data_IF_442658879261
#
_entry.id   IF_442658879261
#
_cell.length_a   1.000
_cell.length_b   1.000
_cell.length_c   1.000
_cell.angle_alpha   90.00
_cell.angle_beta   90.00
_cell.angle_gamma   90.00
#
_symmetry.space_group_name_H-M   'P 1'
#
loop_
_entity.id
_entity.type
_entity.pdbx_description
1 polymer ?
#
# COMPACT_ATOMS: atom_id res chain seq x y z
N UNK A 1 -15.78 6.08 28.26
CA UNK A 1 -16.94 6.20 27.55
C UNK A 1 -16.87 5.52 26.14
N UNK A 2 -17.95 4.47 25.67
CA UNK A 2 -17.83 3.31 25.05
C UNK A 2 -18.00 3.94 23.28
N UNK A 3 -18.52 5.45 23.01
CA UNK A 3 -18.31 6.23 22.24
C UNK A 3 -16.97 6.76 21.62
N UNK A 4 -16.24 7.14 22.62
CA UNK A 4 -14.53 7.30 22.28
C UNK A 4 -13.71 6.31 22.21
N UNK A 5 -14.39 5.04 23.06
CA UNK A 5 -13.44 4.08 22.60
C UNK A 5 -13.27 3.40 21.26
N UNK A 6 -15.02 3.42 20.61
CA UNK A 6 -14.72 3.09 19.36
C UNK A 6 -13.98 3.92 18.31
N UNK A 7 -14.34 5.33 18.61
CA UNK A 7 -13.38 6.36 17.86
C UNK A 7 -12.27 6.17 17.45
N UNK A 8 -11.43 5.68 19.05
CA UNK A 8 -9.73 5.42 19.21
C UNK A 8 -9.67 4.47 18.24
N UNK A 9 -9.95 3.35 18.55
CA UNK A 9 -10.35 1.99 18.05
C UNK A 9 -10.47 2.35 16.41
N UNK A 10 -11.38 3.00 15.33
CA UNK A 10 -11.23 3.21 14.38
C UNK A 10 -10.26 4.25 13.52
N UNK A 11 -9.68 5.05 14.57
CA UNK A 11 -8.73 5.83 13.90
C UNK A 11 -7.49 5.44 14.32
N UNK A 12 -7.31 4.00 15.17
CA UNK A 12 -5.71 3.75 14.93
C UNK A 12 -5.73 2.51 13.75
N UNK A 13 -7.08 1.94 13.41
CA UNK A 13 -7.26 1.01 12.34
C UNK A 13 -7.05 1.87 10.91
N UNK A 14 -7.80 2.91 11.26
CA UNK A 14 -7.50 3.90 10.07
C UNK A 14 -5.70 4.62 9.69
N UNK A 15 -4.75 4.23 10.81
CA UNK A 15 -3.66 4.97 10.69
C UNK A 15 -2.98 3.66 10.22
N UNK A 16 -3.32 2.57 10.21
CA UNK A 16 -3.04 1.26 10.05
C UNK A 16 -3.09 0.36 8.09
N UNK A 17 -4.16 1.17 8.53
CA UNK A 17 -4.58 0.94 6.83
C UNK A 17 -3.75 1.83 5.63
N UNK A 18 -3.61 3.08 6.50
CA UNK A 18 -2.72 4.22 5.56
C UNK A 18 -1.31 3.99 5.67
N UNK A 19 -0.97 3.19 6.52
CA UNK A 19 0.24 2.79 6.35
C UNK A 19 1.02 1.69 5.26
N UNK A 20 0.25 0.84 5.54
CA UNK A 20 -0.06 -0.47 4.57
C UNK A 20 0.15 0.50 2.96
N UNK A 21 -1.02 1.32 2.95
CA UNK A 21 -1.30 1.60 1.56
C UNK A 21 0.16 2.67 1.10
N UNK A 22 0.65 3.10 2.00
CA UNK A 22 1.81 4.36 1.72
C UNK A 22 3.15 3.49 1.46
N UNK A 23 3.39 2.09 2.45
CA UNK A 23 4.31 1.35 1.91
C UNK A 23 4.33 0.30 0.66
N UNK A 24 2.78 0.19 -0.18
CA UNK A 24 2.31 -0.71 -1.14
C UNK A 24 2.36 0.50 -1.97
N UNK A 25 2.45 1.48 -2.10
CA UNK A 25 2.66 2.34 -3.23
C UNK A 25 4.01 2.97 -3.41
N UNK A 26 4.79 2.65 -2.16
CA UNK A 26 6.63 3.22 -2.17
C UNK A 26 7.37 2.07 -3.25
N UNK A 27 6.32 0.49 -2.39
CA UNK A 27 6.96 -0.53 -3.70
C UNK A 27 6.63 -0.72 -4.56
N UNK A 28 5.85 0.10 -5.12
CA UNK A 28 5.59 -0.46 -6.68
C UNK A 28 6.36 1.09 -7.78
N UNK A 29 5.93 2.52 -6.33
CA UNK A 29 7.16 3.42 -7.58
C UNK A 29 8.61 2.69 -7.50
N UNK A 30 9.40 2.08 -6.93
CA UNK A 30 10.58 1.64 -6.76
C UNK A 30 10.70 0.27 -7.99
N UNK A 31 9.90 -0.25 -8.09
CA UNK A 31 9.63 -1.05 -8.86
C UNK A 31 9.37 -0.54 -10.38
N UNK A 32 8.62 0.24 -10.43
CA UNK A 32 8.74 1.24 -11.33
C UNK A 32 9.84 1.99 -12.38
N UNK A 33 10.71 2.48 -11.09
CA UNK A 33 12.20 2.95 -11.15
C UNK A 33 12.86 2.23 -11.72
N UNK A 34 12.81 1.11 -11.01
CA UNK A 34 14.04 -0.23 -11.60
C UNK A 34 13.78 -0.78 -12.94
N UNK A 35 12.16 -0.31 -13.00
CA UNK A 35 12.23 -0.94 -14.77
C UNK A 35 12.01 0.14 -15.84
N UNK A 36 12.87 1.43 -15.51
CA UNK A 36 13.03 2.23 -16.46
C UNK A 36 12.24 3.13 -16.27
N UNK A 37 11.01 3.07 -15.62
CA UNK A 37 9.74 4.10 -15.84
C UNK A 37 9.21 4.78 -15.03
N UNK A 38 8.35 5.46 -14.71
CA UNK A 38 7.77 6.24 -13.03
C UNK A 38 6.24 5.75 -13.49
N UNK A 39 5.82 5.46 -11.88
CA UNK A 39 4.30 4.86 -11.73
C UNK A 39 3.30 6.03 -12.31
N UNK A 40 3.42 7.17 -12.42
CA UNK A 40 2.09 7.88 -12.92
C UNK A 40 2.22 7.91 -14.32
N UNK A 41 3.29 7.25 -15.22
CA UNK A 41 3.02 7.58 -16.72
C UNK A 41 2.88 6.22 -16.98
N UNK A 42 2.41 4.78 -16.35
CA UNK A 42 2.22 3.92 -16.23
C UNK A 42 0.54 3.58 -16.59
N UNK A 43 0.44 2.67 -17.86
CA UNK A 43 -0.91 2.43 -17.67
C UNK A 43 -1.88 1.74 -16.56
N UNK A 44 -3.20 1.38 -16.66
CA UNK A 44 -3.69 1.36 -15.53
C UNK A 44 -3.86 0.16 -15.24
N UNK A 45 -3.36 -1.18 -16.62
CA UNK A 45 -3.25 -2.50 -16.60
C UNK A 45 -1.50 -2.64 -15.50
N UNK A 46 -0.53 -1.66 -15.86
CA UNK A 46 0.44 -2.19 -15.34
C UNK A 46 0.44 -1.31 -14.07
N UNK A 47 -0.32 -0.58 -13.52
CA UNK A 47 0.11 0.03 -12.31
C UNK A 47 -0.81 -1.40 -11.38
N UNK A 48 -1.87 -1.91 -11.98
CA UNK A 48 -2.47 -2.98 -11.81
C UNK A 48 -1.54 -4.08 -10.81
N UNK A 49 -0.63 -4.10 -12.21
CA UNK A 49 0.21 -5.88 -11.87
C UNK A 49 1.06 -4.97 -10.89
N UNK A 50 1.51 -4.25 -10.84
CA UNK A 50 2.36 -3.54 -9.69
C UNK A 50 2.26 -3.44 -8.73
N UNK A 51 0.33 -3.10 -8.29
CA UNK A 51 0.26 -3.09 -6.87
C UNK A 51 -0.02 -4.61 -6.83
N UNK A 52 -0.64 -5.30 -7.48
CA UNK A 52 -0.64 -6.87 -6.84
C UNK A 52 0.77 -7.51 -6.22
N UNK A 53 2.04 -7.23 -7.02
CA UNK A 53 3.05 -7.55 -6.77
C UNK A 53 3.52 -6.91 -5.28
N UNK A 54 3.26 -5.62 -5.25
CA UNK A 54 3.68 -5.38 -4.00
C UNK A 54 3.07 -5.83 -3.01
N UNK A 55 1.68 -6.05 -2.97
CA UNK A 55 0.80 -6.98 -1.92
C UNK A 55 0.99 -8.52 -1.81
N UNK A 56 1.84 -8.79 -2.94
CA UNK A 56 2.47 -10.24 -2.75
C UNK A 56 3.79 -10.41 -1.85
N UNK A 57 4.39 -9.51 -2.25
CA UNK A 57 5.84 -9.04 -1.47
C UNK A 57 5.28 -8.56 0.13
N UNK A 58 4.23 -7.95 0.20
CA UNK A 58 3.64 -7.75 1.82
C UNK A 58 3.66 -9.19 2.37
N UNK A 59 2.90 -10.19 1.94
CA UNK A 59 2.58 -11.41 2.77
C UNK A 59 3.72 -12.08 2.48
N UNK A 60 4.92 -12.47 1.96
CA UNK A 60 5.87 -12.59 2.24
C UNK A 60 6.69 -12.23 3.36
N UNK A 61 6.88 -10.99 3.56
CA UNK A 61 7.35 -10.64 4.38
C UNK A 61 6.86 -11.13 6.08
N UNK A 62 5.55 -11.08 6.24
CA UNK A 62 4.32 -11.28 6.98
C UNK A 62 4.97 -13.01 7.72
N UNK A 63 5.36 -13.62 6.64
CA UNK A 63 5.27 -14.71 6.78
C UNK A 63 6.78 -15.40 7.97
#
# INVERSE_FOLDING_TARGET
NLARHLKVDAEASLRKANRRFEQRVRRAESAAIDAGSRLQDESVERLEERWSAAKAEERKDNL
#
